data_IF_204757860414
#
_entry.id   IF_204757860414
#
_cell.length_a   1.000
_cell.length_b   1.000
_cell.length_c   1.000
_cell.angle_alpha   90.00
_cell.angle_beta   90.00
_cell.angle_gamma   90.00
#
_symmetry.space_group_name_H-M   'P 1'
#
loop_
_entity.id
_entity.type
_entity.pdbx_description
1 polymer ?
#
# COMPACT_ATOMS: atom_id res chain seq x y z
N UNK A 1 25.35 -33.54 -11.55
CA UNK A 1 25.37 -33.00 -10.54
C UNK A 1 26.03 -31.51 -10.77
N UNK A 2 25.29 -30.69 -11.11
CA UNK A 2 26.04 -29.39 -11.51
C UNK A 2 25.51 -28.20 -9.79
N UNK A 3 26.54 -27.85 -9.85
CA UNK A 3 26.92 -27.28 -8.69
C UNK A 3 25.88 -26.08 -8.88
N UNK A 4 25.35 -25.95 -7.58
CA UNK A 4 24.63 -24.30 -7.39
C UNK A 4 25.08 -23.35 -6.92
N UNK A 5 25.30 -22.79 -7.85
CA UNK A 5 25.82 -21.69 -8.11
C UNK A 5 25.46 -20.23 -7.22
N UNK A 6 25.82 -20.26 -5.74
CA UNK A 6 25.71 -19.07 -5.05
C UNK A 6 26.04 -17.78 -5.87
N UNK A 7 25.33 -16.99 -6.33
CA UNK A 7 25.32 -15.91 -6.67
C UNK A 7 26.11 -15.22 -5.61
N UNK A 8 27.01 -14.57 -5.59
CA UNK A 8 27.38 -13.67 -4.45
C UNK A 8 26.38 -12.81 -3.47
N UNK A 9 26.26 -12.84 -2.60
CA UNK A 9 25.86 -11.39 -2.28
C UNK A 9 25.65 -9.79 -2.51
N UNK A 10 25.21 -9.88 -3.43
CA UNK A 10 24.79 -8.07 -4.15
C UNK A 10 24.86 -8.28 -2.63
N UNK A 11 25.11 -6.97 -1.77
CA UNK A 11 24.77 -5.76 -0.93
C UNK A 11 23.81 -5.89 -0.29
N UNK A 12 22.61 -6.53 0.26
CA UNK A 12 21.41 -6.43 0.43
C UNK A 12 21.06 -5.26 1.72
N UNK A 13 21.45 -4.14 0.76
CA UNK A 13 21.22 -2.48 1.57
C UNK A 13 20.43 -2.27 2.14
N UNK A 14 19.53 -2.97 3.40
CA UNK A 14 18.23 -2.88 3.81
C UNK A 14 18.15 -1.07 4.35
N UNK A 15 16.70 -0.97 3.90
CA UNK A 15 16.55 0.35 4.77
C UNK A 15 16.79 0.25 6.23
N UNK A 16 17.52 1.55 6.95
CA UNK A 16 16.90 2.00 7.81
C UNK A 16 16.27 1.72 8.63
N UNK A 17 16.17 1.13 9.73
CA UNK A 17 15.42 0.25 10.84
C UNK A 17 14.43 1.71 11.45
N UNK A 18 13.58 2.04 10.87
CA UNK A 18 12.13 2.92 12.35
C UNK A 18 12.08 2.78 13.60
N UNK A 19 13.49 2.87 14.21
CA UNK A 19 13.07 2.03 15.69
C UNK A 19 11.92 2.98 16.53
N UNK A 20 11.34 4.40 15.93
CA UNK A 20 10.11 4.63 16.69
C UNK A 20 8.89 4.00 15.96
N UNK A 21 9.02 3.54 14.92
CA UNK A 21 8.16 3.01 14.29
C UNK A 21 7.65 1.43 14.98
N UNK A 22 8.76 1.17 15.13
CA UNK A 22 9.09 0.05 15.68
C UNK A 22 8.71 -0.59 17.41
N UNK A 23 8.92 0.94 17.46
CA UNK A 23 8.62 1.10 19.44
C UNK A 23 6.80 1.18 19.50
N UNK A 24 6.16 1.69 18.27
CA UNK A 24 4.87 2.21 18.65
C UNK A 24 4.45 0.66 18.12
N UNK A 25 4.45 -0.07 17.39
CA UNK A 25 4.08 -1.29 17.18
C UNK A 25 4.21 -2.13 18.02
N UNK A 26 5.05 -2.47 18.64
CA UNK A 26 5.22 -3.40 19.73
C UNK A 26 4.35 -2.91 21.37
N UNK A 27 3.71 -1.86 21.04
CA UNK A 27 2.74 -1.32 22.27
C UNK A 27 1.22 -1.53 21.80
N UNK A 28 1.54 -2.08 20.43
CA UNK A 28 -0.20 -2.54 19.80
C UNK A 28 -0.41 -3.57 19.62
N UNK A 29 -1.59 -4.09 19.88
CA UNK A 29 -2.16 -5.57 20.08
C UNK A 29 -2.70 -5.43 18.07
N UNK A 30 -2.56 -7.26 17.57
CA UNK A 30 -2.97 -7.21 16.29
C UNK A 30 -4.28 -6.47 15.89
N UNK A 31 -5.40 -6.62 16.88
CA UNK A 31 -6.81 -5.78 16.48
C UNK A 31 -6.40 -4.56 16.18
N UNK A 32 -5.75 -3.80 17.06
CA UNK A 32 -5.28 -2.42 17.12
C UNK A 32 -4.31 -1.51 15.56
N UNK A 33 -3.47 -2.74 15.35
CA UNK A 33 -2.71 -2.60 13.80
C UNK A 33 -3.51 -2.52 12.60
N UNK A 34 -4.57 -3.87 13.07
CA UNK A 34 -5.59 -4.13 11.66
C UNK A 34 -6.40 -2.87 11.77
N UNK A 35 -6.90 -2.34 12.76
CA UNK A 35 -7.77 -1.08 12.69
C UNK A 35 -7.37 0.03 12.21
N UNK A 36 -5.97 0.03 12.47
CA UNK A 36 -5.15 1.49 12.04
C UNK A 36 -5.00 1.25 10.76
N UNK A 37 -4.70 -0.02 10.30
CA UNK A 37 -4.62 -0.07 8.42
C UNK A 37 -5.66 0.11 7.47
N UNK A 38 -6.65 -0.39 8.53
CA UNK A 38 -8.20 -0.34 8.01
C UNK A 38 -8.50 1.05 7.27
N UNK A 39 -7.86 1.61 8.98
CA UNK A 39 -8.79 3.43 8.72
C UNK A 39 -8.04 4.30 7.89
N UNK A 40 -6.41 4.00 7.36
CA UNK A 40 -5.71 4.78 6.42
C UNK A 40 -6.15 4.16 5.42
N UNK A 41 -6.78 2.97 4.93
CA UNK A 41 -6.60 2.27 3.91
C UNK A 41 -7.94 3.13 3.31
N UNK A 42 -9.05 3.12 4.28
CA UNK A 42 -10.78 3.66 4.20
C UNK A 42 -10.60 5.33 3.68
N UNK A 43 -9.51 5.88 4.48
CA UNK A 43 -8.87 7.31 4.50
C UNK A 43 -8.47 7.47 2.55
N UNK A 44 -7.32 7.16 2.25
CA UNK A 44 -7.14 7.04 0.91
C UNK A 44 -8.01 6.58 0.17
N UNK A 45 -9.10 5.71 0.58
CA UNK A 45 -10.23 5.64 -1.07
C UNK A 45 -10.87 6.56 -0.69
N UNK A 46 -11.23 7.28 0.47
CA UNK A 46 -11.91 8.46 0.29
C UNK A 46 -11.21 9.29 -0.34
N UNK A 47 -10.33 10.00 -0.01
CA UNK A 47 -9.53 11.09 -1.00
C UNK A 47 -9.58 10.80 -2.64
N UNK A 48 -8.79 9.48 -2.59
CA UNK A 48 -8.54 9.02 -4.11
C UNK A 48 -10.36 9.38 -4.68
N UNK A 49 -11.25 8.88 -4.26
CA UNK A 49 -12.56 8.80 -5.22
C UNK A 49 -13.21 10.39 -5.15
N UNK A 50 -13.16 11.41 -3.90
CA UNK A 50 -13.03 12.76 -4.10
C UNK A 50 -12.08 13.34 -5.17
N UNK A 51 -10.90 12.71 -5.28
CA UNK A 51 -10.85 13.49 -6.29
C UNK A 51 -10.75 12.86 -8.20
N UNK A 52 -10.85 12.12 -8.36
CA UNK A 52 -11.76 11.15 -9.38
C UNK A 52 -13.30 12.05 -9.50
N UNK A 53 -13.81 12.05 -8.47
CA UNK A 53 -14.95 13.16 -8.49
C UNK A 53 -14.99 14.05 -8.97
N UNK A 54 -14.05 15.11 -8.72
CA UNK A 54 -13.75 16.35 -9.28
C UNK A 54 -13.32 16.09 -10.27
N UNK A 55 -12.27 15.81 -10.68
CA UNK A 55 -11.53 14.95 -12.12
C UNK A 55 -13.10 14.72 -13.47
N UNK A 56 -13.83 14.03 -13.28
CA UNK A 56 -14.80 13.31 -14.38
C UNK A 56 -16.29 14.07 -13.00
N UNK A 57 -17.10 14.87 -13.19
CA UNK A 57 -18.18 14.96 -12.26
C UNK A 57 -19.21 14.71 -13.02
N UNK A 58 -19.37 13.97 -14.38
CA UNK A 58 -20.30 13.90 -15.02
C UNK A 58 -20.56 12.13 -15.41
N UNK A 59 -19.30 11.77 -14.43
CA UNK A 59 -19.71 10.40 -14.18
C UNK A 59 -20.71 9.69 -13.10
N UNK A 60 -21.27 8.73 -13.35
CA UNK A 60 -21.82 7.56 -12.06
C UNK A 60 -20.93 7.33 -11.22
N UNK A 61 -21.37 7.08 -9.84
CA UNK A 61 -20.59 6.50 -9.17
C UNK A 61 -19.78 5.36 -8.74
N UNK A 62 -20.87 4.18 -9.94
CA UNK A 62 -19.67 3.24 -10.24
C UNK A 62 -19.06 3.36 -11.08
N UNK A 63 -18.94 4.39 -12.06
CA UNK A 63 -17.72 4.38 -13.14
C UNK A 63 -16.79 5.07 -12.17
N UNK A 64 -16.61 5.79 -11.52
CA UNK A 64 -15.99 6.34 -10.48
C UNK A 64 -15.27 4.77 -9.67
N UNK A 65 -15.83 4.65 -8.70
CA UNK A 65 -15.11 3.22 -8.00
C UNK A 65 -14.51 2.25 -9.40
N UNK A 66 -15.06 2.35 -10.53
CA UNK A 66 -14.48 1.26 -11.69
C UNK A 66 -12.79 2.19 -11.90
N UNK A 67 -12.81 3.10 -12.02
CA UNK A 67 -11.68 4.30 -12.50
C UNK A 67 -10.71 4.16 -10.85
N UNK A 68 -11.54 3.93 -10.08
CA UNK A 68 -10.62 3.89 -8.86
C UNK A 68 -10.00 2.04 -8.53
N UNK A 69 -10.59 1.44 -9.13
CA UNK A 69 -10.35 0.12 -8.75
C UNK A 69 -9.01 -0.30 -9.66
N UNK A 70 -9.37 0.22 -11.18
CA UNK A 70 -7.91 0.07 -12.11
C UNK A 70 -6.85 0.70 -11.82
N UNK A 71 -6.89 1.82 -11.12
CA UNK A 71 -5.82 2.62 -10.62
C UNK A 71 -5.05 1.61 -9.41
N UNK A 72 -5.88 1.47 -8.69
CA UNK A 72 -4.90 0.67 -7.41
C UNK A 72 -4.87 -0.76 -7.75
N UNK A 73 -5.17 -1.55 -8.68
CA UNK A 73 -4.39 -2.31 -9.24
C UNK A 73 -3.28 -2.06 -10.13
N UNK A 74 -3.28 -1.17 -11.03
CA UNK A 74 -2.09 -0.36 -11.36
C UNK A 74 -0.80 -0.18 -10.26
N UNK A 75 -1.46 0.62 -9.30
CA UNK A 75 -0.75 1.40 -8.33
C UNK A 75 0.70 -0.57 -7.76
N UNK A 76 -0.53 -1.26 -7.82
CA UNK A 76 -0.25 -3.18 -6.89
C UNK A 76 1.16 -3.36 -7.69
N UNK A 77 0.88 -3.18 -9.53
CA UNK A 77 1.47 -3.58 -10.83
C UNK A 77 2.72 -3.18 -10.81
N UNK A 78 2.61 -1.74 -10.04
CA UNK A 78 4.23 -0.98 -10.18
C UNK A 78 4.76 -1.27 -8.65
N UNK A 79 4.16 -2.26 -7.52
CA UNK A 79 5.10 -1.70 -6.36
C UNK A 79 4.59 -0.71 -5.35
N UNK A 80 4.02 -0.06 -5.94
CA UNK A 80 3.42 1.06 -4.71
C UNK A 80 2.05 0.78 -3.91
#
# INVERSE_FOLDING_TARGET
MGELLMTEPDELQFDPIDWQQMQIFSSLTIGERMKAMAQVSAFNHGLLRGAFRRRYPDLPIEEINMLMLRYLEWMKEKGL
#
